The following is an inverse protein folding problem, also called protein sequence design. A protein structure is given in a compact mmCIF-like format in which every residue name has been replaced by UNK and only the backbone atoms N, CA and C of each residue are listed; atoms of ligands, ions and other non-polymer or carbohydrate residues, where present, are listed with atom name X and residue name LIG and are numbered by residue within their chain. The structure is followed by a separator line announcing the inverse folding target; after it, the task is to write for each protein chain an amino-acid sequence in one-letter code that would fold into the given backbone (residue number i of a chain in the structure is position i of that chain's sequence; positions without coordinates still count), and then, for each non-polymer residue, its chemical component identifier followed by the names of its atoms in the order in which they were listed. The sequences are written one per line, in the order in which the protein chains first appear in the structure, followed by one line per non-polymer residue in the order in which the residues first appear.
data_IF_608356177885
#
_entry.id   IF_608356177885
#
_cell.length_a   1.000
_cell.length_b   1.000
_cell.length_c   1.000
_cell.angle_alpha   90.00
_cell.angle_beta   90.00
_cell.angle_gamma   90.00
#
_symmetry.space_group_name_H-M   'P 1'
#
loop_
_entity.id
_entity.type
_entity.pdbx_description
1 polymer ?
#
# COMPACT_ATOMS: atom_id res chain seq x y z
N UNK A 1 -8.51 28.70 -27.70
CA UNK A 1 -8.62 28.18 -26.82
C UNK A 1 -8.23 28.73 -25.14
N UNK A 2 -9.02 29.46 -24.60
CA UNK A 2 -8.68 29.64 -23.33
C UNK A 2 -7.84 28.94 -22.10
N UNK A 3 -6.40 29.01 -21.96
CA UNK A 3 -5.50 28.69 -20.89
C UNK A 3 -6.70 28.65 -19.45
N UNK A 4 -6.77 27.10 -19.02
CA UNK A 4 -7.76 26.92 -17.51
C UNK A 4 -6.79 27.97 -16.37
N UNK A 5 -7.65 28.99 -15.53
CA UNK A 5 -7.21 29.35 -15.11
C UNK A 5 -6.49 28.77 -13.31
N UNK A 6 -5.11 30.06 -12.84
CA UNK A 6 -4.79 28.52 -11.34
C UNK A 6 -5.69 28.15 -10.64
N UNK A 7 -6.77 28.52 -10.57
CA UNK A 7 -7.72 27.92 -9.55
C UNK A 7 -8.81 26.56 -9.92
N UNK A 8 -9.07 26.79 -11.16
CA UNK A 8 -9.27 25.53 -12.16
C UNK A 8 -8.59 24.45 -11.86
N UNK A 9 -6.91 24.92 -12.14
CA UNK A 9 -5.94 23.88 -12.26
C UNK A 9 -5.45 23.35 -10.70
N UNK A 10 -6.24 23.97 -9.91
CA UNK A 10 -6.17 23.76 -8.32
C UNK A 10 -7.22 23.00 -7.68
N UNK A 11 -8.16 23.14 -8.46
CA UNK A 11 -9.78 22.55 -7.78
C UNK A 11 -9.63 21.49 -8.62
N UNK A 12 -9.12 20.81 -9.64
CA UNK A 12 -9.11 19.90 -10.71
C UNK A 12 -8.24 18.71 -9.66
N UNK A 13 -6.83 19.56 -9.54
CA UNK A 13 -5.96 18.34 -8.32
C UNK A 13 -5.94 18.15 -7.21
N UNK A 14 -6.80 19.21 -6.49
CA UNK A 14 -7.65 18.85 -5.50
C UNK A 14 -8.76 17.88 -4.80
N UNK A 15 -9.44 17.85 -6.19
CA UNK A 15 -10.48 16.67 -6.38
C UNK A 15 -10.05 15.53 -6.73
N UNK A 16 -8.78 15.35 -7.69
CA UNK A 16 -8.05 14.16 -7.80
C UNK A 16 -7.19 13.50 -6.43
N UNK A 17 -6.56 14.32 -5.65
CA UNK A 17 -6.30 13.85 -4.44
C UNK A 17 -7.50 13.57 -3.44
N UNK A 18 -8.50 14.04 -3.48
CA UNK A 18 -9.76 13.34 -2.78
C UNK A 18 -9.88 11.99 -3.06
N UNK A 19 -9.60 11.73 -4.38
CA UNK A 19 -10.59 10.79 -4.93
C UNK A 19 -9.74 9.54 -4.60
N UNK A 20 -8.35 10.18 -4.63
CA UNK A 20 -7.33 8.94 -4.34
C UNK A 20 -7.16 8.63 -3.03
N UNK A 21 -7.34 9.57 -2.21
CA UNK A 21 -7.23 9.36 -0.50
C UNK A 21 -8.56 8.75 -0.19
N UNK A 22 -10.20 8.81 -0.83
CA UNK A 22 -10.98 8.26 -0.83
C UNK A 22 -11.26 6.58 -1.14
N UNK A 23 -10.61 6.40 -1.89
CA UNK A 23 -10.19 4.86 -2.55
C UNK A 23 -9.01 4.35 -1.77
N UNK A 24 -8.17 4.86 -1.69
CA UNK A 24 -6.56 4.67 -0.90
C UNK A 24 -7.13 4.80 0.59
N UNK A 25 -7.95 5.37 1.64
CA UNK A 25 -8.56 5.02 2.61
C UNK A 25 -9.38 3.99 3.06
N UNK A 26 -10.28 3.45 1.86
CA UNK A 26 -10.89 2.10 1.64
C UNK A 26 -10.06 0.86 1.75
N UNK A 27 -9.57 0.72 1.19
CA UNK A 27 -7.90 -0.30 1.10
C UNK A 27 -7.22 -0.49 2.38
N UNK A 28 -6.94 0.71 2.92
CA UNK A 28 -6.32 0.83 4.24
C UNK A 28 -7.73 0.53 5.54
N UNK A 29 -8.56 0.42 5.39
CA UNK A 29 -10.43 0.29 6.30
C UNK A 29 -10.23 -1.30 5.99
N UNK A 30 -9.74 -2.06 4.64
CA UNK A 30 -9.95 -3.45 4.91
C UNK A 30 -8.51 -3.85 4.99
N UNK A 31 -7.73 -3.38 4.95
CA UNK A 31 -6.28 -4.08 5.42
C UNK A 31 -6.27 -4.34 7.39
N UNK A 32 -6.98 -3.03 7.93
CA UNK A 32 -7.12 -3.16 9.05
C UNK A 32 -8.02 -4.13 9.80
N UNK A 33 -9.28 -4.50 9.05
CA UNK A 33 -9.88 -5.34 9.08
C UNK A 33 -9.26 -6.67 9.02
N UNK A 34 -8.81 -6.89 7.80
CA UNK A 34 -8.12 -8.44 7.55
C UNK A 34 -7.21 -8.70 8.39
N UNK A 35 -6.42 -7.69 8.69
CA UNK A 35 -5.43 -7.96 10.00
C UNK A 35 -5.64 -8.72 11.11
N UNK A 36 -7.11 -7.84 11.57
CA UNK A 36 -7.92 -7.79 12.80
C UNK A 36 -8.24 -9.49 12.20
N UNK A 37 -8.82 -9.78 11.81
CA UNK A 37 -9.23 -11.22 11.08
C UNK A 37 -8.65 -12.46 11.31
N UNK A 38 -7.84 -11.90 10.77
CA UNK A 38 -6.40 -12.97 10.68
C UNK A 38 -5.59 -13.70 11.90
N UNK A 39 -5.87 -12.26 12.59
CA UNK A 39 -5.15 -12.69 14.20
C UNK A 39 -6.29 -13.43 14.92
N UNK A 40 -7.06 -12.74 15.14
CA UNK A 40 -8.66 -13.46 15.78
C UNK A 40 -8.74 -15.15 15.01
N UNK A 41 -8.72 -15.17 14.07
CA UNK A 41 -8.91 -16.68 13.24
C UNK A 41 -7.82 -17.39 13.59
N UNK A 42 -6.44 -16.90 13.74
CA UNK A 42 -5.20 -17.42 13.97
C UNK A 42 -5.12 -17.97 15.52
N UNK A 43 -5.72 -17.31 16.59
CA UNK A 43 -5.77 -16.96 18.07
C UNK A 43 -7.18 -18.27 18.51
N UNK A 44 -8.26 -18.17 17.07
CA UNK A 44 -9.22 -19.39 17.79
C UNK A 44 -8.92 -20.57 16.56
N UNK A 45 -8.40 -20.36 16.18
CA UNK A 45 -8.00 -21.99 14.99
C UNK A 45 -6.53 -22.91 15.88
N UNK A 46 -5.81 -22.17 16.33
CA UNK A 46 -4.33 -22.71 16.44
C UNK A 46 -3.60 -21.91 17.83
N UNK A 47 -4.47 -21.19 18.31
CA UNK A 47 -4.03 -20.52 19.55
C UNK A 47 -2.57 -19.50 19.48
N UNK A 48 -2.61 -19.18 18.14
CA UNK A 48 -1.38 -18.22 17.52
C UNK A 48 -1.76 -16.83 18.07
N UNK A 49 -0.73 -16.38 18.95
CA UNK A 49 -0.56 -14.63 19.06
C UNK A 49 0.32 -14.05 18.09
N UNK A 50 -0.40 -12.84 17.71
CA UNK A 50 0.75 -11.76 17.24
C UNK A 50 2.99 -11.64 17.59
N UNK A 51 2.44 -12.26 19.05
CA UNK A 51 3.89 -12.67 19.07
C UNK A 51 4.94 -13.30 19.04
N UNK A 52 4.04 -14.35 18.79
CA UNK A 52 4.72 -16.16 18.53
C UNK A 52 5.85 -15.75 17.45
N UNK A 53 6.66 -16.40 17.65
CA UNK A 53 8.06 -16.57 16.00
C UNK A 53 7.34 -17.35 15.65
N UNK A 54 6.87 -17.10 13.99
CA UNK A 54 7.04 -17.78 13.11
C UNK A 54 8.00 -18.36 12.37
N UNK A 55 9.06 -17.73 12.45
CA UNK A 55 10.40 -17.72 11.66
C UNK A 55 11.69 -17.32 12.36
N UNK A 56 13.05 -18.22 12.64
CA UNK A 56 13.64 -17.50 13.44
C UNK A 56 14.57 -17.30 12.01
N UNK A 57 15.84 -15.87 12.12
CA UNK A 57 16.57 -15.31 10.72
C UNK A 57 17.59 -16.26 11.47
N UNK A 58 17.66 -17.25 10.62
CA UNK A 58 19.76 -17.75 10.07
C UNK A 58 20.11 -17.96 11.43
N UNK A 59 19.33 -18.75 12.62
CA UNK A 59 19.99 -18.68 14.06
C UNK A 59 20.06 -17.80 14.97
N UNK A 60 19.53 -16.36 14.21
CA UNK A 60 20.17 -15.09 15.12
C UNK A 60 18.85 -14.87 16.23
N UNK A 61 19.18 -13.77 17.34
CA UNK A 61 18.16 -13.44 17.98
C UNK A 61 16.53 -12.74 17.33
N UNK A 62 16.74 -12.54 15.69
CA UNK A 62 16.00 -11.86 15.50
C UNK A 62 14.67 -13.16 14.72
N UNK A 63 13.56 -12.72 14.93
CA UNK A 63 12.43 -13.62 14.88
C UNK A 63 11.55 -12.69 13.37
N UNK A 64 11.04 -13.60 12.17
CA UNK A 64 10.19 -13.08 12.10
C UNK A 64 8.82 -13.93 12.80
N UNK A 65 7.82 -12.79 13.51
CA UNK A 65 6.84 -13.14 14.16
C UNK A 65 5.62 -12.83 13.55
N UNK A 66 4.78 -13.90 14.22
CA UNK A 66 3.39 -13.94 13.21
C UNK A 66 2.61 -12.75 13.10
N UNK A 67 2.74 -11.91 13.66
CA UNK A 67 2.38 -10.16 13.34
C UNK A 67 2.74 -9.52 11.94
N UNK A 68 3.68 -9.90 11.44
CA UNK A 68 4.04 -10.05 9.60
C UNK A 68 3.23 -10.35 9.12
N UNK A 69 3.48 -11.69 9.51
CA UNK A 69 2.15 -12.69 8.56
C UNK A 69 0.81 -12.24 8.16
N UNK A 70 0.54 -11.31 9.59
CA UNK A 70 -1.35 -10.85 9.92
C UNK A 70 -0.65 -9.54 9.17
N UNK A 71 0.23 -8.78 8.97
CA UNK A 71 0.36 -7.32 7.70
C UNK A 71 0.09 -8.05 6.34
N UNK A 72 1.37 -9.12 6.00
CA UNK A 72 1.08 -9.22 4.87
C UNK A 72 -0.34 -9.90 4.36
N UNK A 73 -0.97 -11.02 4.80
CA UNK A 73 -1.98 -10.65 4.83
C UNK A 73 -3.14 -9.73 4.64
N UNK A 74 -3.57 -8.61 4.97
CA UNK A 74 -3.77 -7.51 5.18
C UNK A 74 -3.48 -6.49 4.05
N UNK A 75 -2.16 -6.87 3.31
CA UNK A 75 -2.13 -5.59 2.73
C UNK A 75 -2.17 -6.76 1.11
N UNK A 76 -1.95 -7.78 0.88
CA UNK A 76 -2.36 -8.74 -0.03
C UNK A 76 -4.06 -8.69 -0.52
N UNK A 77 -5.11 -8.49 0.87
CA UNK A 77 -6.25 -7.80 0.55
C UNK A 77 -6.97 -6.38 0.44
N UNK A 78 -6.17 -6.01 0.58
CA UNK A 78 -6.13 -4.54 0.76
C UNK A 78 -5.73 -4.14 -0.95
N UNK A 79 -4.16 -4.55 -0.87
CA UNK A 79 -3.67 -4.12 -2.86
C UNK A 79 -4.57 -4.68 -4.00
N UNK A 80 -5.13 -5.75 -3.42
CA UNK A 80 -6.47 -6.57 -4.61
C UNK A 80 -8.00 -5.38 -4.26
N UNK A 81 -7.98 -5.32 -3.65
CA UNK A 81 -9.44 -4.57 -3.23
C UNK A 81 -8.95 -3.04 -3.83
N UNK A 82 -7.57 -2.11 -3.54
CA UNK A 82 -7.38 -1.44 -4.49
C UNK A 82 -7.00 -1.32 -5.73
N UNK A 83 -6.35 -2.85 -6.33
CA UNK A 83 -6.77 -2.85 -7.90
C UNK A 83 -8.06 -2.62 -8.67
N UNK A 84 -8.65 -3.38 -7.85
CA UNK A 84 -10.42 -3.90 -8.20
C UNK A 84 -10.97 -2.61 -8.37
N UNK A 85 -10.91 -1.77 -7.48
CA UNK A 85 -11.55 -0.50 -7.27
C UNK A 85 -11.07 0.61 -8.17
N UNK A 86 -9.75 0.54 -8.86
CA UNK A 86 -9.07 1.17 -9.74
C UNK A 86 -9.38 0.89 -11.22
N UNK A 87 -9.90 -0.75 -11.10
CA UNK A 87 -10.26 -0.88 -12.48
C UNK A 87 -11.23 -0.44 -12.65
N UNK A 88 -12.32 -0.75 -11.22
CA UNK A 88 -14.31 -1.01 -12.06
C UNK A 88 -14.56 0.67 -12.26
N UNK A 89 -13.67 1.94 -11.64
CA UNK A 89 -14.01 3.21 -11.30
C UNK A 89 -13.18 3.82 -12.13
N UNK A 90 -11.93 3.84 -11.74
CA UNK A 90 -11.17 4.87 -12.27
C UNK A 90 -10.68 4.84 -13.67
N UNK A 91 -10.49 3.90 -14.76
CA UNK A 91 -10.22 3.00 -16.13
C UNK A 91 -11.69 2.44 -16.62
N UNK A 92 -12.94 2.91 -15.87
CA UNK A 92 -13.97 2.31 -16.79
C UNK A 92 -13.78 3.00 -17.90
N UNK A 93 -14.00 2.31 -19.08
CA UNK A 93 -14.17 2.26 -20.52
C UNK A 93 -12.92 2.35 -21.39
N UNK A 94 -11.66 2.17 -20.71
CA UNK A 94 -10.24 2.34 -21.48
C UNK A 94 -10.02 0.52 -21.89
N UNK A 95 -9.41 0.44 -23.09
CA UNK A 95 -9.28 -1.30 -23.26
C UNK A 95 -7.80 -1.62 -22.34
N UNK A 96 -8.67 -2.18 -21.10
CA UNK A 96 -7.25 -2.75 -20.15
C UNK A 96 -7.03 -4.16 -20.07
N UNK A 97 -5.56 -3.86 -19.79
CA UNK A 97 -5.22 -5.53 -20.13
C UNK A 97 -5.69 -6.23 -19.10
N UNK A 98 -5.69 -7.31 -19.72
CA UNK A 98 -6.05 -9.24 -18.58
C UNK A 98 -5.79 -8.70 -17.55
N UNK A 99 -6.65 -9.48 -16.39
CA UNK A 99 -6.82 -8.92 -14.91
C UNK A 99 -5.65 -8.66 -14.38
N UNK A 100 -4.70 -10.30 -14.66
CA UNK A 100 -3.73 -10.58 -13.75
C UNK A 100 -2.34 -10.14 -14.53
N UNK A 101 -2.36 -9.41 -15.94
CA UNK A 101 -1.20 -8.49 -16.35
C UNK A 101 -0.80 -7.19 -16.01
N UNK A 102 -2.59 -6.82 -15.16
CA UNK A 102 -2.31 -4.85 -14.65
C UNK A 102 -2.33 -5.70 -13.04
N UNK A 103 -2.20 -7.03 -12.55
CA UNK A 103 -2.36 -7.01 -11.01
C UNK A 103 -0.94 -7.32 -10.22
N UNK A 104 -0.54 -7.89 -10.82
CA UNK A 104 0.97 -8.02 -10.63
C UNK A 104 2.00 -6.55 -10.79
N UNK A 105 1.98 -5.85 -11.75
CA UNK A 105 2.44 -4.73 -11.46
C UNK A 105 2.00 -4.09 -10.31
N UNK A 106 0.72 -3.59 -10.18
CA UNK A 106 0.13 -3.00 -9.39
C UNK A 106 0.55 -3.57 -7.72
N UNK A 107 0.56 -4.60 -7.30
CA UNK A 107 0.98 -5.51 -6.33
C UNK A 107 2.68 -5.22 -6.01
N UNK A 108 3.29 -5.40 -7.20
CA UNK A 108 4.81 -5.50 -7.08
C UNK A 108 5.17 -3.21 -6.26
N UNK A 109 4.55 -2.95 -6.80
CA UNK A 109 4.60 -1.18 -6.27
C UNK A 109 3.95 -1.38 -4.94
N UNK A 110 3.07 -1.98 -4.48
CA UNK A 110 2.86 -1.83 -3.42
C UNK A 110 3.66 -2.70 -2.40
N UNK A 111 4.64 -3.68 -2.84
CA UNK A 111 5.62 -4.00 -1.92
C UNK A 111 6.20 -3.34 -1.19
N UNK A 112 6.94 -2.17 -1.56
CA UNK A 112 7.59 -1.27 -1.01
C UNK A 112 7.53 -0.35 0.37
N UNK A 113 5.56 0.00 0.37
CA UNK A 113 4.48 -0.03 1.59
C UNK A 113 4.59 -1.23 2.46
N UNK A 114 4.31 -2.38 1.83
CA UNK A 114 4.55 -3.35 2.97
C UNK A 114 5.78 -3.22 3.82
N UNK A 115 7.00 -3.26 2.94
CA UNK A 115 8.35 -3.30 3.56
C UNK A 115 8.59 -2.14 4.80
N UNK A 116 8.43 -1.11 4.56
CA UNK A 116 7.93 0.05 5.35
C UNK A 116 7.23 -0.07 6.41
N UNK A 117 5.92 -0.79 5.66
CA UNK A 117 5.08 -1.15 7.14
C UNK A 117 5.78 -1.79 7.96
N UNK A 118 6.60 -3.00 7.84
CA UNK A 118 6.95 -3.72 8.56
C UNK A 118 7.86 -3.85 9.02
N UNK A 119 8.91 -2.71 8.75
CA UNK A 119 9.83 -2.21 9.83
C UNK A 119 9.23 -1.14 10.49
N UNK A 120 8.26 -0.35 10.39
CA UNK A 120 7.86 0.37 11.62
C UNK A 120 7.00 -0.51 12.58
N UNK A 121 6.29 -1.89 11.96
CA UNK A 121 5.61 -2.54 12.89
C UNK A 121 6.57 -2.69 14.10
N UNK A 122 7.85 -3.25 13.29
CA UNK A 122 8.75 -3.67 14.02
C UNK A 122 9.15 -3.24 15.46
N UNK A 123 9.37 -1.31 14.78
CA UNK A 123 10.13 -0.83 16.10
C UNK A 123 8.53 -0.51 17.02
N UNK A 124 7.69 -0.40 16.64
CA UNK A 124 6.30 0.16 17.57
C UNK A 124 6.23 -1.44 18.16
N UNK A 125 6.12 -2.65 17.96
CA UNK A 125 6.11 -4.04 18.47
C UNK A 125 6.79 -4.03 19.45
N UNK A 126 8.46 -3.71 19.35
CA UNK A 126 9.33 -4.22 20.18
C UNK A 126 9.79 -3.50 21.66
N UNK A 127 9.27 -4.12 22.30
CA UNK A 127 9.43 -3.36 23.72
C UNK A 127 10.62 -2.25 24.04
N UNK A 128 11.69 -3.25 23.44
CA UNK A 128 13.53 -2.49 24.01
C UNK A 128 13.36 -1.14 22.82
N UNK A 129 12.55 -0.95 22.13
CA UNK A 129 12.66 -0.35 21.00
C UNK A 129 12.51 1.19 21.27
N UNK A 130 13.11 2.74 21.42
CA UNK A 130 13.02 3.98 21.59
C UNK A 130 11.66 4.09 21.02
N UNK A 131 10.93 3.74 20.12
CA UNK A 131 9.78 4.12 19.41
C UNK A 131 8.89 2.58 19.76
N UNK A 132 8.48 1.97 20.88
CA UNK A 132 7.94 1.02 21.52
C UNK A 132 6.11 1.85 21.91
N UNK A 133 5.50 1.04 21.39
CA UNK A 133 3.90 1.40 21.94
C UNK A 133 4.01 0.98 23.62
N UNK A 134 3.76 1.92 24.51
CA UNK A 134 3.26 2.05 25.42
C UNK A 134 2.75 0.53 26.17
N UNK A 135 3.05 -0.33 26.62
CA UNK A 135 2.37 -1.56 26.69
C UNK A 135 1.38 -1.11 28.18
N UNK A 136 1.28 -0.49 28.95
CA UNK A 136 0.62 -0.25 30.20
C UNK A 136 -0.67 0.29 29.85
N UNK A 137 -0.57 0.86 28.47
CA UNK A 137 -2.11 1.62 27.45
C UNK A 137 -2.60 0.33 26.46
N UNK A 138 -1.51 -0.19 25.64
CA UNK A 138 -1.72 -1.43 24.31
C UNK A 138 -0.90 -2.37 25.19
N UNK A 139 -1.82 -3.11 26.32
CA UNK A 139 -2.00 -4.15 27.06
C UNK A 139 -2.82 -5.47 26.62
N UNK A 140 -3.13 -5.47 24.79
CA UNK A 140 -4.02 -6.33 24.42
C UNK A 140 -5.14 -7.27 25.17
N UNK A 141 -5.76 -6.33 26.49
CA UNK A 141 -6.76 -6.70 27.14
C UNK A 141 -8.28 -6.60 26.41
N UNK A 142 -8.06 -5.75 25.31
CA UNK A 142 -9.32 -5.57 24.70
C UNK A 142 -8.95 -5.08 22.88
N UNK A 143 -9.76 -5.30 22.91
CA UNK A 143 -9.63 -4.85 20.76
C UNK A 143 -8.63 -3.37 20.60
N UNK A 144 -9.48 -2.68 20.99
CA UNK A 144 -8.79 -1.10 21.37
C UNK A 144 -7.26 -0.89 21.76
N UNK A 145 -7.16 -1.58 23.14
CA UNK A 145 -6.17 -1.63 23.42
C UNK A 145 -5.29 -2.91 22.95
N UNK A 146 -5.48 -3.70 21.78
CA UNK A 146 -4.65 -4.31 20.97
C UNK A 146 -3.25 -3.91 20.57
N UNK A 147 -1.85 -3.48 21.29
CA UNK A 147 -0.79 -3.47 20.40
C UNK A 147 -0.39 -3.35 19.08
N UNK A 148 -1.18 -4.54 18.14
CA UNK A 148 -0.87 -4.88 17.20
C UNK A 148 -1.77 -3.87 16.31
N UNK A 149 -2.73 -4.12 16.68
CA UNK A 149 -4.01 -3.08 15.86
C UNK A 149 -3.38 -1.46 15.42
N UNK A 150 -2.67 -0.84 16.29
CA UNK A 150 -2.26 0.47 16.52
C UNK A 150 -1.32 0.20 15.81
N UNK A 151 -0.28 -0.39 16.12
CA UNK A 151 1.30 -0.89 15.24
C UNK A 151 1.38 -0.81 13.87
N UNK A 152 0.16 -1.71 13.19
CA UNK A 152 -0.24 -1.84 11.82
C UNK A 152 -1.17 -0.36 10.97
N UNK A 153 -1.72 0.24 12.25
CA UNK A 153 -2.99 1.53 11.31
C UNK A 153 -1.80 2.67 11.41
N UNK A 154 -0.93 2.95 12.03
CA UNK A 154 0.56 4.01 12.07
C UNK A 154 1.27 3.23 11.34
N UNK A 155 1.92 1.65 10.99
CA UNK A 155 2.76 1.78 9.91
C UNK A 155 2.04 2.48 8.64
N UNK A 156 0.50 1.90 8.46
CA UNK A 156 -0.15 1.97 7.25
C UNK A 156 0.32 4.03 6.90
N UNK A 157 -0.23 4.51 8.09
CA UNK A 157 0.01 5.90 8.02
C UNK A 157 1.65 6.98 7.33
N UNK A 158 2.67 5.79 7.83
CA UNK A 158 3.56 5.94 7.89
C UNK A 158 4.38 5.90 6.10
N UNK A 159 3.97 4.27 6.19
CA UNK A 159 4.18 3.64 4.72
C UNK A 159 3.74 4.58 3.63
N UNK A 160 2.53 5.30 3.71
CA UNK A 160 1.68 6.19 2.76
C UNK A 160 2.56 7.35 1.66
N UNK A 161 3.39 8.82 2.95
CA UNK A 161 4.20 9.18 2.30
C UNK A 161 5.73 8.65 2.20
N UNK A 162 6.27 7.56 2.63
CA UNK A 162 7.65 6.96 1.84
C UNK A 162 7.32 6.13 0.68
N UNK A 163 6.30 5.02 0.40
CA UNK A 163 5.80 5.14 -0.58
C UNK A 163 5.77 5.30 -1.84
N UNK A 164 5.11 7.10 -1.75
CA UNK A 164 5.01 7.57 -2.83
C UNK A 164 6.77 8.57 -3.45
N UNK A 165 7.51 8.69 -2.20
CA UNK A 165 8.09 9.38 -2.32
C UNK A 165 9.23 8.22 -3.08
N UNK A 166 9.29 6.76 -2.69
CA UNK A 166 9.75 6.10 -3.62
C UNK A 166 9.48 5.28 -4.73
N UNK A 167 8.06 5.56 -5.19
CA UNK A 167 7.64 5.61 -6.54
C UNK A 167 8.10 6.50 -7.09
N UNK A 168 8.17 7.47 -6.98
CA UNK A 168 8.68 8.87 -7.40
C UNK A 168 9.93 8.83 -7.48
N UNK A 169 11.11 8.47 -6.93
CA UNK A 169 12.15 8.58 -7.25
C UNK A 169 12.93 7.21 -8.13
N UNK A 170 11.75 6.11 -8.21
CA UNK A 170 12.57 4.76 -8.82
C UNK A 170 11.70 4.87 -10.09
N UNK A 171 10.36 4.66 -9.99
CA UNK A 171 9.07 4.65 -10.94
C UNK A 171 8.88 5.71 -11.84
N UNK A 172 9.24 6.94 -11.75
CA UNK A 172 9.09 8.13 -12.80
C UNK A 172 10.95 8.81 -12.70
N UNK A 173 11.85 7.91 -12.83
CA UNK A 173 13.09 8.62 -13.29
C UNK A 173 12.98 8.12 -14.62
N UNK A 174 12.70 9.82 -15.31
CA UNK A 174 12.72 9.61 -15.96
C UNK A 174 13.17 8.84 -17.76
N UNK A 175 12.84 7.73 -17.86
CA UNK A 175 13.23 7.56 -19.37
C UNK A 175 12.99 8.63 -20.49
N UNK A 176 13.69 9.37 -20.80
CA UNK A 176 12.93 10.75 -22.30
C UNK A 176 12.23 9.89 -23.11
N UNK A 177 10.97 10.23 -23.48
CA UNK A 177 10.35 9.80 -24.67
C UNK A 177 11.38 10.04 -25.86
N UNK A 178 11.18 8.37 -26.41
CA UNK A 178 12.08 7.93 -27.26
C UNK A 178 11.07 9.01 -28.70
N UNK A 179 12.40 10.14 -28.68
CA UNK A 179 11.88 10.64 -29.99
C UNK A 179 11.46 9.80 -31.13
N UNK A 180 10.52 9.72 -31.66
CA UNK A 180 10.49 8.61 -33.23
C UNK A 180 9.90 10.00 -33.88
N UNK A 181 10.90 10.58 -34.34
CA UNK A 181 11.06 11.19 -36.26
C UNK A 181 10.24 10.74 -36.86
N UNK A 182 9.26 11.05 -37.12
CA UNK A 182 8.41 10.74 -38.31
C UNK A 182 8.94 11.30 -39.20
N UNK A 183 9.31 10.37 -40.26
CA UNK A 183 9.67 10.81 -41.90
C UNK A 183 8.35 11.54 -42.26
N UNK A 184 8.58 12.98 -42.59
CA UNK A 184 7.85 13.58 -43.18
C UNK A 184 7.63 13.06 -44.63
N UNK A 185 5.73 12.30 -44.53
CA UNK A 185 5.31 11.77 -45.97
C UNK A 185 5.25 12.96 -46.99
N UNK A 186 6.17 13.24 -48.00
CA UNK A 186 5.19 13.78 -49.07
C UNK A 186 4.08 13.86 -49.53
N UNK A 187 2.74 14.76 -49.56
CA UNK A 187 2.13 14.71 -50.01
C UNK A 187 1.82 13.90 -51.28
N UNK A 188 0.60 12.84 -51.50
CA UNK A 188 0.14 12.20 -52.96
C UNK A 188 -0.48 13.37 -53.28
N UNK A 189 0.46 12.89 -55.06
CA UNK A 189 -0.46 14.09 -55.85
C UNK A 189 -1.68 13.13 -56.52
N UNK A 190 -2.62 13.76 -55.90
CA UNK A 190 -3.47 12.86 -57.00
C UNK A 190 -3.87 13.22 -58.15
N UNK A 191 -3.86 12.10 -58.81
CA UNK A 191 -4.27 12.31 -60.01
C UNK A 191 -5.66 11.72 -60.70
#
# INVERSE_FOLDING_TARGET
MHPASSSERLSRNVRQFLTFGIIGGSGTLVNLLVTALSKKIAGWTAGISEHDAFLNLLGTQFHIRWFHIFMVIGFLFANTWNYQLNRMWTFRGVNTRSWWRGFFPFLLTGLSALVVSSIVATFLMNPTSPFALPSDIFDDSTGLRTKFYWATAISIVVAMPVNFVLNKLWTFRSKPPAVTVVQEQEPVARV
#
